data_IF_735572544047
#
_entry.id   IF_735572544047
#
_cell.length_a   1.000
_cell.length_b   1.000
_cell.length_c   1.000
_cell.angle_alpha   90.00
_cell.angle_beta   90.00
_cell.angle_gamma   90.00
#
_symmetry.space_group_name_H-M   'P 1'
#
loop_
_entity.id
_entity.type
_entity.pdbx_description
1 polymer ?
#
# COMPACT_ATOMS: atom_id res chain seq x y z
N UNK A 1 -12.54 5.71 21.93
CA UNK A 1 -13.13 7.43 21.84
C UNK A 1 -11.90 6.92 20.83
N UNK A 2 -11.85 6.54 19.27
CA UNK A 2 -11.01 6.41 18.59
C UNK A 2 -11.42 6.72 17.36
N UNK A 3 -11.55 7.42 16.47
CA UNK A 3 -12.17 7.95 15.10
C UNK A 3 -12.26 9.39 14.54
N UNK A 4 -11.46 9.84 14.79
CA UNK A 4 -11.35 11.56 14.58
C UNK A 4 -10.52 10.69 13.16
N UNK A 5 -10.76 11.40 11.96
CA UNK A 5 -9.78 11.15 10.85
C UNK A 5 -8.48 12.49 10.78
N UNK A 6 -8.38 13.02 11.42
CA UNK A 6 -7.11 14.24 11.61
C UNK A 6 -6.05 14.00 12.14
N UNK A 7 -6.19 12.50 12.97
CA UNK A 7 -4.85 12.38 13.87
C UNK A 7 -4.05 10.95 13.16
N UNK A 8 -2.69 11.56 12.60
CA UNK A 8 -2.23 10.35 12.82
C UNK A 8 -1.74 9.60 13.78
N UNK A 9 -2.19 8.21 13.73
CA UNK A 9 -2.02 7.05 14.65
C UNK A 9 -0.58 6.35 14.19
N UNK A 10 0.30 6.05 15.51
CA UNK A 10 1.38 5.41 15.04
C UNK A 10 1.13 3.89 15.75
N UNK A 11 1.76 2.80 15.79
CA UNK A 11 1.13 1.40 16.77
C UNK A 11 2.91 1.12 16.96
N UNK A 12 3.12 0.53 18.61
CA UNK A 12 4.52 0.62 18.55
C UNK A 12 4.06 -0.96 19.42
N UNK A 13 5.02 -1.98 18.89
CA UNK A 13 5.48 -3.07 19.71
C UNK A 13 5.95 -3.22 21.03
N UNK A 14 5.54 -3.14 22.20
CA UNK A 14 6.80 -3.16 23.89
C UNK A 14 6.60 -4.48 24.36
N UNK A 15 7.70 -5.14 24.28
CA UNK A 15 7.44 -6.41 25.24
C UNK A 15 7.05 -6.43 26.74
N UNK A 16 5.90 -7.59 27.19
CA UNK A 16 5.73 -7.33 28.69
C UNK A 16 6.52 -7.07 29.29
N UNK A 17 8.02 -7.47 29.94
CA UNK A 17 8.52 -7.13 30.67
C UNK A 17 8.54 -5.31 30.87
N UNK A 18 8.92 -5.01 29.88
CA UNK A 18 9.40 -3.40 29.37
C UNK A 18 8.30 -2.33 29.68
N UNK A 19 7.11 -3.11 29.15
CA UNK A 19 5.58 -2.10 29.25
C UNK A 19 5.31 -2.13 30.98
N UNK A 20 5.58 -2.90 31.88
CA UNK A 20 5.93 -3.79 33.41
C UNK A 20 6.45 -2.68 33.63
N UNK A 21 8.13 -2.32 33.44
CA UNK A 21 9.11 -1.32 34.02
C UNK A 21 8.62 -0.15 33.12
N UNK A 22 8.47 0.17 32.61
CA UNK A 22 8.30 1.56 31.58
C UNK A 22 9.62 1.69 30.97
N UNK A 23 9.30 2.42 29.96
CA UNK A 23 10.58 2.50 28.91
C UNK A 23 10.14 3.41 27.93
N UNK A 24 11.39 4.33 27.33
CA UNK A 24 11.42 5.46 26.15
C UNK A 24 11.56 4.88 24.93
N UNK A 25 11.05 4.52 23.91
CA UNK A 25 10.97 4.21 22.24
C UNK A 25 11.28 5.30 21.48
N UNK A 26 12.22 5.46 20.80
CA UNK A 26 11.95 5.93 19.25
C UNK A 26 11.47 5.14 18.65
N UNK A 27 10.70 5.84 17.69
CA UNK A 27 9.54 5.22 16.57
C UNK A 27 9.10 6.37 15.64
N UNK A 28 9.88 5.29 15.00
CA UNK A 28 9.78 6.58 13.06
C UNK A 28 7.95 6.17 12.37
N UNK A 29 7.49 7.97 12.13
CA UNK A 29 6.54 7.83 11.47
C UNK A 29 6.46 8.55 10.31
N UNK A 30 6.25 7.77 8.86
CA UNK A 30 6.25 8.07 7.63
C UNK A 30 5.74 9.64 7.20
N UNK A 31 4.90 10.12 8.58
CA UNK A 31 4.51 11.31 7.65
C UNK A 31 4.94 12.77 9.02
N UNK A 32 6.21 11.89 10.45
CA UNK A 32 6.43 13.30 10.90
C UNK A 32 7.49 12.74 11.63
N UNK A 33 8.41 11.60 11.30
CA UNK A 33 9.70 11.05 11.25
C UNK A 33 10.01 10.39 12.38
N UNK A 34 11.00 10.21 13.81
CA UNK A 34 11.03 10.18 14.40
C UNK A 34 10.30 10.69 15.77
N UNK A 35 9.87 10.07 16.83
CA UNK A 35 9.21 10.55 17.79
C UNK A 35 9.75 9.51 19.08
N UNK A 36 9.92 10.52 19.86
CA UNK A 36 10.33 9.80 21.43
C UNK A 36 8.89 9.41 22.14
N UNK A 37 8.80 8.52 22.29
CA UNK A 37 7.40 7.74 23.01
C UNK A 37 7.70 7.36 23.97
N UNK A 38 7.52 7.87 25.45
CA UNK A 38 7.37 7.40 27.13
C UNK A 38 6.13 6.54 26.96
N UNK A 39 6.66 5.46 27.14
CA UNK A 39 6.07 4.07 27.96
C UNK A 39 6.03 4.01 29.21
N UNK A 40 4.72 4.57 30.31
CA UNK A 40 4.36 4.71 31.26
C UNK A 40 4.76 3.37 32.13
N UNK A 41 5.48 2.99 32.98
CA UNK A 41 5.21 1.48 34.02
C UNK A 41 3.76 1.17 33.88
N UNK A 42 3.90 -0.42 33.80
CA UNK A 42 2.10 -1.03 34.25
C UNK A 42 1.52 -0.88 32.91
N UNK A 43 2.02 -0.14 31.65
CA UNK A 43 1.45 -0.41 30.38
C UNK A 43 0.78 -1.34 29.98
N UNK A 44 -0.69 -1.69 29.56
CA UNK A 44 -1.34 -2.61 29.11
C UNK A 44 -1.20 -2.65 27.42
N UNK A 45 -1.68 -3.56 27.17
CA UNK A 45 -2.40 -3.98 25.37
C UNK A 45 -3.28 -2.78 25.01
N UNK A 46 -3.13 -2.07 23.92
CA UNK A 46 -4.16 -0.89 23.87
C UNK A 46 -3.99 0.09 24.20
N UNK A 47 -3.13 0.66 25.20
CA UNK A 47 -3.14 1.88 25.58
C UNK A 47 -2.94 3.05 24.85
N UNK A 48 -3.19 4.37 24.82
CA UNK A 48 -2.65 5.25 23.84
C UNK A 48 -2.03 6.16 24.74
N UNK A 49 -0.76 6.92 24.00
CA UNK A 49 0.24 7.69 24.67
C UNK A 49 0.03 9.17 23.89
N UNK A 50 -0.04 10.42 23.94
CA UNK A 50 0.23 11.28 23.12
C UNK A 50 1.51 11.96 23.17
N UNK A 51 1.86 12.06 21.89
CA UNK A 51 3.41 12.43 21.97
C UNK A 51 3.71 13.93 20.96
N UNK A 52 4.22 14.68 21.65
CA UNK A 52 4.92 15.95 20.71
C UNK A 52 5.50 16.04 19.56
N UNK A 53 5.12 16.24 18.60
CA UNK A 53 6.02 15.94 17.63
C UNK A 53 6.54 17.90 17.37
N UNK A 54 8.32 17.94 16.98
CA UNK A 54 8.32 19.41 16.59
C UNK A 54 7.89 19.63 14.89
N UNK A 55 7.03 18.82 14.15
CA UNK A 55 6.65 19.07 13.08
C UNK A 55 5.25 19.39 12.57
N UNK A 56 3.96 18.44 13.46
CA UNK A 56 2.99 17.81 13.73
C UNK A 56 2.12 18.33 14.84
N UNK A 57 2.63 18.70 15.77
CA UNK A 57 2.01 18.45 17.10
C UNK A 57 1.84 17.61 17.63
N UNK A 58 0.46 17.61 18.37
CA UNK A 58 0.29 15.92 19.32
C UNK A 58 0.07 14.65 18.61
N UNK A 59 0.60 13.47 18.46
CA UNK A 59 0.75 12.33 17.71
C UNK A 59 -0.14 11.22 18.86
N UNK A 60 -0.93 10.91 18.31
CA UNK A 60 -1.31 9.66 19.38
C UNK A 60 -0.81 8.44 18.57
N UNK A 61 0.01 7.63 19.56
CA UNK A 61 0.65 6.63 19.71
C UNK A 61 -0.62 4.99 20.49
N UNK A 62 -0.51 4.23 19.63
CA UNK A 62 -0.79 2.94 20.17
C UNK A 62 -0.06 1.71 20.65
N UNK A 63 0.16 1.86 21.72
CA UNK A 63 1.04 0.77 22.16
C UNK A 63 0.68 -0.74 22.24
N UNK A 64 0.87 -1.59 21.45
CA UNK A 64 0.53 -3.10 21.64
C UNK A 64 1.90 -3.88 23.03
N UNK A 65 1.37 -4.83 23.90
CA UNK A 65 1.89 -5.39 24.76
C UNK A 65 2.25 -6.55 24.20
N UNK A 66 3.65 -7.01 23.51
CA UNK A 66 3.63 -8.67 23.47
C UNK A 66 3.90 -8.88 24.30
N UNK A 67 2.97 -10.30 24.77
CA UNK A 67 3.05 -11.44 25.71
C UNK A 67 3.98 -12.49 25.24
N UNK A 68 4.48 -13.21 26.12
CA UNK A 68 5.33 -14.17 26.21
C UNK A 68 4.91 -14.96 25.49
N UNK A 69 5.28 -15.99 24.63
CA UNK A 69 5.13 -17.15 24.52
C UNK A 69 5.43 -17.95 25.87
N UNK A 70 4.37 -18.75 26.32
CA UNK A 70 4.60 -19.60 27.13
C UNK A 70 5.79 -20.90 26.77
N UNK A 71 6.71 -21.34 27.87
CA UNK A 71 7.79 -22.41 27.18
C UNK A 71 6.93 -23.72 27.09
N UNK A 72 7.06 -24.37 26.06
CA UNK A 72 6.56 -25.63 25.63
C UNK A 72 6.59 -26.31 26.79
N UNK A 73 5.25 -27.19 26.93
CA UNK A 73 5.27 -27.70 27.95
C UNK A 73 6.01 -28.98 28.15
N UNK A 74 6.73 -29.48 29.03
CA UNK A 74 7.96 -30.52 29.27
C UNK A 74 7.68 -31.69 28.56
N UNK A 75 8.45 -32.08 27.82
CA UNK A 75 8.33 -33.54 27.23
C UNK A 75 7.64 -34.85 28.41
N UNK A 76 6.71 -34.94 28.13
CA UNK A 76 6.33 -36.26 28.95
C UNK A 76 6.35 -37.33 28.40
N UNK A 77 7.61 -38.25 28.50
CA UNK A 77 7.86 -39.12 28.28
C UNK A 77 9.79 -40.03 28.04
N UNK A 78 10.56 -40.05 29.08
CA UNK A 78 11.64 -40.69 29.44
C UNK A 78 10.79 -42.16 30.90
N UNK A 79 10.86 -43.18 30.20
CA UNK A 79 10.11 -43.82 31.50
C UNK A 79 11.98 -44.16 32.19
N UNK A 80 11.84 -43.85 33.43
CA UNK A 80 12.72 -44.78 34.00
C UNK A 80 13.30 -46.03 33.92
N UNK A 81 14.00 -46.64 34.32
CA UNK A 81 14.80 -47.72 33.86
C UNK A 81 13.82 -48.62 35.82
N UNK A 82 13.18 -48.90 35.87
CA UNK A 82 12.91 -50.05 37.14
C UNK A 82 12.49 -51.46 36.53
N UNK A 83 12.98 -52.60 37.28
CA UNK A 83 12.36 -53.92 37.15
C UNK A 83 10.56 -54.44 37.60
N UNK A 84 10.16 -55.34 37.02
CA UNK A 84 8.92 -55.43 36.80
C UNK A 84 8.86 -56.33 38.25
N UNK A 85 7.15 -56.12 38.72
CA UNK A 85 6.91 -56.85 39.83
C UNK A 85 4.93 -56.42 39.92
N UNK A 86 4.67 -57.50 39.84
CA UNK A 86 2.92 -57.44 39.97
C UNK A 86 1.76 -57.76 38.87
N UNK A 87 0.93 -58.35 39.02
CA UNK A 87 -0.12 -58.75 38.23
C UNK A 87 -1.12 -58.39 37.99
N UNK A 88 -1.60 -58.06 36.67
CA UNK A 88 -2.84 -57.22 36.63
C UNK A 88 -3.94 -58.11 35.94
N UNK A 89 -5.26 -58.43 36.52
CA UNK A 89 -6.07 -59.61 35.92
C UNK A 89 -6.94 -58.87 34.46
N UNK A 90 -6.94 -59.70 33.16
CA UNK A 90 -7.69 -59.46 31.95
C UNK A 90 -8.75 -58.08 32.07
N UNK A 91 -9.04 -57.14 31.44
CA UNK A 91 -10.44 -56.55 30.94
C UNK A 91 -9.85 -55.35 30.18
N UNK A 92 -10.53 -55.32 28.81
CA UNK A 92 -10.87 -54.54 28.12
C UNK A 92 -9.76 -53.48 27.48
N UNK A 93 -9.38 -53.69 26.39
CA UNK A 93 -9.13 -52.87 25.34
C UNK A 93 -10.26 -52.14 24.72
N UNK A 94 -10.61 -50.75 23.74
CA UNK A 94 -11.01 -50.91 22.81
C UNK A 94 -10.49 -50.93 21.68
N UNK A 95 -11.35 -51.01 20.52
CA UNK A 95 -10.87 -51.36 19.50
C UNK A 95 -10.22 -49.78 18.13
N UNK A 96 -8.66 -50.04 18.06
CA UNK A 96 -7.87 -48.95 17.18
C UNK A 96 -6.68 -49.03 17.28
N UNK A 97 -5.45 -49.14 17.83
CA UNK A 97 -3.88 -49.51 18.10
C UNK A 97 -3.44 -50.47 17.08
N UNK A 98 -3.32 -50.29 15.95
CA UNK A 98 -2.16 -51.32 15.66
C UNK A 98 -0.44 -51.08 15.83
N UNK A 99 0.06 -52.04 16.79
CA UNK A 99 1.13 -52.48 17.33
C UNK A 99 2.38 -51.71 15.86
N UNK A 100 3.28 -51.02 16.64
CA UNK A 100 4.50 -50.77 15.25
C UNK A 100 5.28 -52.39 14.85
N UNK A 101 5.29 -51.97 13.87
CA UNK A 101 5.87 -53.42 13.31
C UNK A 101 5.42 -53.92 11.85
N UNK A 102 4.61 -53.98 11.13
CA UNK A 102 4.16 -54.70 9.96
C UNK A 102 3.65 -53.73 8.90
N UNK A 103 4.22 -53.93 7.78
CA UNK A 103 4.41 -53.32 5.97
C UNK A 103 3.03 -54.53 5.14
N UNK A 104 1.38 -53.78 5.41
CA UNK A 104 0.68 -55.05 4.43
C UNK A 104 1.22 -54.82 2.76
N UNK A 105 1.14 -55.78 2.47
CA UNK A 105 1.44 -56.53 1.02
C UNK A 105 0.51 -55.30 0.05
N UNK A 106 0.99 -55.41 -1.15
CA UNK A 106 0.59 -54.47 -1.88
C UNK A 106 -0.68 -54.51 -2.93
N UNK A 107 -1.52 -54.25 -2.98
CA UNK A 107 -2.81 -54.68 -4.17
C UNK A 107 -4.39 -54.67 -3.84
N UNK A 108 -4.77 -53.61 -3.21
CA UNK A 108 -6.55 -53.05 -3.38
C UNK A 108 -6.77 -51.91 -3.22
N UNK A 109 -7.19 -52.10 -4.32
CA UNK A 109 -7.67 -50.26 -4.87
C UNK A 109 -8.64 -49.65 -3.47
N UNK A 110 -8.61 -48.41 -3.05
CA UNK A 110 -8.82 -47.58 -2.10
C UNK A 110 -10.25 -47.12 -2.83
N UNK A 111 -11.16 -47.36 -1.46
CA UNK A 111 -12.73 -46.57 -1.59
C UNK A 111 -12.63 -45.85 -1.68
N UNK A 112 -13.83 -44.68 -2.02
CA UNK A 112 -13.91 -43.17 -1.72
C UNK A 112 -13.73 -42.97 0.00
N UNK A 113 -12.98 -41.80 -0.02
CA UNK A 113 -13.59 -41.08 1.41
C UNK A 113 -14.51 -40.66 2.28
N UNK A 114 -14.86 -41.01 3.07
CA UNK A 114 -16.13 -40.56 3.80
C UNK A 114 -16.22 -39.02 3.53
N UNK A 115 -17.54 -38.33 3.82
CA UNK A 115 -17.96 -36.91 3.92
C UNK A 115 -17.98 -36.19 4.80
N UNK A 116 -17.01 -35.00 4.74
CA UNK A 116 -16.63 -34.05 5.72
C UNK A 116 -17.65 -33.46 6.43
N UNK A 117 -17.39 -33.76 8.00
CA UNK A 117 -18.31 -33.27 8.94
C UNK A 117 -18.41 -31.19 8.77
N UNK A 118 -19.42 -31.10 9.25
CA UNK A 118 -19.38 -29.44 8.55
C UNK A 118 -18.74 -28.51 9.65
N UNK A 119 -17.68 -27.88 9.62
CA UNK A 119 -17.04 -27.23 10.06
C UNK A 119 -17.72 -25.46 10.24
N UNK A 120 -18.21 -25.20 11.68
CA UNK A 120 -18.44 -24.14 12.03
C UNK A 120 -17.80 -23.20 11.69
N UNK A 121 -17.44 -22.19 10.75
CA UNK A 121 -16.36 -21.32 10.58
C UNK A 121 -17.02 -20.15 10.65
N UNK A 122 -16.44 -19.25 12.03
CA UNK A 122 -17.13 -17.93 11.67
C UNK A 122 -16.84 -17.29 10.99
N UNK A 123 -17.15 -16.45 9.84
CA UNK A 123 -16.68 -15.48 8.61
C UNK A 123 -16.52 -14.13 9.44
N UNK A 124 -15.49 -13.54 9.91
CA UNK A 124 -15.93 -12.06 9.99
C UNK A 124 -15.21 -11.31 8.69
N UNK A 125 -16.45 -11.55 7.88
CA UNK A 125 -16.53 -10.86 6.77
C UNK A 125 -16.01 -8.69 7.55
N UNK A 126 -14.74 -8.34 7.26
CA UNK A 126 -14.75 -7.18 7.09
C UNK A 126 -15.17 -6.33 5.92
N UNK A 127 -17.06 -5.88 6.20
CA UNK A 127 -17.78 -5.13 5.14
C UNK A 127 -17.26 -4.47 5.14
N UNK A 128 -16.64 -4.08 3.59
CA UNK A 128 -16.54 -2.53 3.00
C UNK A 128 -17.87 -1.69 2.86
N UNK A 129 -18.35 -1.23 3.76
CA UNK A 129 -19.94 -0.46 4.48
C UNK A 129 -18.95 1.38 3.39
N UNK A 130 -19.33 1.42 2.70
CA UNK A 130 -19.34 3.17 2.42
C UNK A 130 -20.87 3.71 3.09
N UNK A 131 -20.27 4.96 4.04
CA UNK A 131 -21.35 5.77 4.23
C UNK A 131 -20.79 7.21 4.68
N UNK A 132 -21.69 7.69 3.45
CA UNK A 132 -21.48 9.32 3.45
C UNK A 132 -22.42 9.40 4.79
N UNK A 133 -21.73 10.45 5.76
CA UNK A 133 -23.14 11.58 6.64
C UNK A 133 -22.62 12.62 6.25
N UNK A 134 -23.43 13.57 6.44
CA UNK A 134 -23.00 14.96 6.17
C UNK A 134 -23.06 14.83 7.95
N UNK A 135 -22.40 16.57 8.75
CA UNK A 135 -23.38 17.10 9.59
C UNK A 135 -22.31 18.57 9.72
N UNK A 136 -22.75 19.34 9.57
CA UNK A 136 -22.76 21.06 9.59
C UNK A 136 -22.56 20.81 11.54
N UNK A 137 -22.29 22.31 11.25
CA UNK A 137 -21.78 23.13 12.77
C UNK A 137 -20.24 23.46 13.29
N UNK A 138 -19.49 24.61 13.17
CA UNK A 138 -19.64 25.78 14.28
C UNK A 138 -18.80 26.59 14.79
N UNK A 139 -18.76 27.47 14.03
CA UNK A 139 -18.05 28.90 14.44
C UNK A 139 -16.92 28.07 15.94
N UNK A 140 -15.85 28.86 15.90
CA UNK A 140 -14.62 29.80 16.48
C UNK A 140 -13.78 30.28 16.10
N UNK A 141 -13.21 31.49 15.71
CA UNK A 141 -12.42 32.30 15.75
C UNK A 141 -11.04 32.62 16.76
N UNK A 142 -10.05 32.90 16.54
CA UNK A 142 -8.93 33.59 16.56
C UNK A 142 -8.43 34.50 16.05
N UNK A 143 -8.58 35.58 16.00
CA UNK A 143 -7.94 36.60 15.65
C UNK A 143 -6.82 36.96 15.95
N UNK A 144 -5.37 36.67 15.35
CA UNK A 144 -4.23 37.33 15.91
C UNK A 144 -3.48 38.37 14.87
N UNK A 145 -4.12 39.67 14.86
CA UNK A 145 -2.62 40.74 14.85
C UNK A 145 -1.31 40.19 15.37
N UNK A 146 -0.62 40.48 14.85
CA UNK A 146 0.64 41.15 14.96
C UNK A 146 0.92 42.46 14.53
N UNK A 147 1.35 43.37 15.19
CA UNK A 147 1.96 44.52 15.00
C UNK A 147 3.01 44.59 16.03
N UNK A 148 3.94 45.50 14.55
CA UNK A 148 5.73 46.05 15.11
C UNK A 148 5.97 45.82 14.08
N UNK A 149 6.66 46.80 13.27
CA UNK A 149 7.62 48.01 13.97
C UNK A 149 8.69 48.59 13.88
N UNK A 150 9.38 48.75 12.85
CA UNK A 150 10.15 49.87 13.05
C UNK A 150 10.13 51.02 11.31
N UNK A 151 9.93 51.85 11.28
CA UNK A 151 11.17 53.22 11.00
C UNK A 151 12.80 52.52 9.74
N UNK A 152 12.28 53.68 8.89
CA UNK A 152 13.34 54.02 7.72
C UNK A 152 12.35 55.25 6.95
N UNK A 153 12.55 56.30 7.71
CA UNK A 153 12.06 58.07 7.22
C UNK A 153 13.51 58.32 5.87
N UNK A 154 12.72 58.62 5.36
CA UNK A 154 13.22 59.69 3.95
C UNK A 154 12.30 61.07 3.69
N UNK A 155 12.66 61.95 4.04
CA UNK A 155 11.68 63.07 3.43
C UNK A 155 12.11 63.98 1.83
N UNK A 156 10.81 63.83 0.74
CA UNK A 156 11.19 65.08 0.29
C UNK A 156 10.00 65.88 0.03
N UNK A 157 9.66 66.93 0.54
CA UNK A 157 8.33 68.02 0.10
C UNK A 157 7.99 68.47 -1.09
N UNK A 158 6.94 68.41 -1.56
CA UNK A 158 7.01 69.07 -3.31
C UNK A 158 5.85 69.61 -3.03
N UNK A 159 5.20 70.85 -3.28
CA UNK A 159 4.06 71.51 -3.56
C UNK A 159 2.42 71.39 -4.46
N UNK A 160 1.36 71.83 -4.03
CA UNK A 160 0.46 71.46 -4.48
C UNK A 160 -0.65 71.60 -5.71
N UNK A 161 -1.30 70.51 -6.49
CA UNK A 161 -1.69 71.15 -7.52
C UNK A 161 -2.83 70.10 -7.88
N UNK A 162 -3.83 70.69 -8.18
CA UNK A 162 -4.65 70.19 -8.89
C UNK A 162 -5.89 68.53 -8.47
N UNK A 163 -6.74 69.09 -8.47
CA UNK A 163 -8.23 67.93 -8.54
C UNK A 163 -8.22 67.36 -9.74
N UNK A 164 -7.93 66.38 -9.96
CA UNK A 164 -8.66 65.67 -10.72
C UNK A 164 -8.97 64.28 -9.93
N UNK A 165 -10.26 64.43 -9.71
CA UNK A 165 -11.56 63.04 -9.14
C UNK A 165 -11.70 62.21 -10.67
N UNK A 166 -10.33 61.41 -10.99
CA UNK A 166 -10.64 60.46 -11.83
C UNK A 166 -11.14 59.66 -10.66
N UNK A 167 -12.58 59.16 -11.12
CA UNK A 167 -13.26 57.83 -10.55
C UNK A 167 -12.94 56.80 -10.99
N UNK A 168 -11.76 56.21 -10.53
CA UNK A 168 -11.75 54.61 -10.71
C UNK A 168 -12.73 53.80 -9.94
N UNK A 169 -13.32 52.62 -10.53
CA UNK A 169 -14.08 51.87 -10.33
C UNK A 169 -13.49 51.17 -9.66
N UNK A 170 -13.78 51.30 -7.90
CA UNK A 170 -13.03 50.26 -7.24
C UNK A 170 -14.28 49.08 -7.17
N UNK A 171 -13.67 47.97 -8.03
CA UNK A 171 -14.18 46.87 -8.52
C UNK A 171 -13.51 46.02 -6.96
N UNK A 172 -13.60 45.86 -5.70
CA UNK A 172 -12.97 45.05 -4.73
C UNK A 172 -13.88 44.69 -4.05
N UNK A 173 -15.54 44.39 -5.00
CA UNK A 173 -16.39 43.14 -4.40
C UNK A 173 -16.44 41.83 -4.92
N UNK A 174 -16.93 41.14 -4.52
CA UNK A 174 -16.64 39.69 -5.14
C UNK A 174 -16.88 39.61 -6.39
N UNK A 175 -16.64 38.63 -7.47
CA UNK A 175 -16.96 38.58 -8.39
C UNK A 175 -18.55 38.28 -8.66
N UNK A 176 -19.15 38.75 -9.37
CA UNK A 176 -20.41 38.21 -10.06
C UNK A 176 -20.42 36.65 -10.62
N UNK A 177 -21.44 35.81 -9.73
CA UNK A 177 -21.52 34.16 -10.31
C UNK A 177 -21.07 33.87 -11.51
N UNK A 178 -21.41 34.21 -12.55
CA UNK A 178 -21.01 34.87 -14.05
C UNK A 178 -19.52 35.11 -13.96
N UNK A 179 -18.71 35.79 -13.41
CA UNK A 179 -17.57 36.18 -13.50
C UNK A 179 -16.76 34.90 -13.33
N UNK A 180 -17.27 34.45 -11.93
CA UNK A 180 -16.79 33.18 -11.50
C UNK A 180 -16.81 32.25 -12.11
N UNK A 181 -18.05 31.94 -12.72
CA UNK A 181 -18.26 30.57 -13.70
C UNK A 181 -17.41 31.08 -14.70
N UNK A 182 -16.97 32.01 -15.15
CA UNK A 182 -16.01 32.29 -16.65
C UNK A 182 -14.52 31.69 -15.65
N UNK A 183 -14.31 32.55 -14.82
CA UNK A 183 -12.76 31.78 -14.53
C UNK A 183 -12.48 30.48 -14.05
N UNK A 184 -13.67 29.81 -13.51
CA UNK A 184 -13.24 28.52 -12.87
C UNK A 184 -12.92 27.66 -14.82
N UNK A 185 -14.20 28.17 -15.79
CA UNK A 185 -14.01 27.49 -16.76
C UNK A 185 -12.59 27.79 -17.35
N UNK A 186 -12.04 28.71 -17.29
CA UNK A 186 -11.06 28.95 -17.88
C UNK A 186 -9.68 28.42 -17.15
N UNK A 187 -9.62 28.64 -16.37
CA UNK A 187 -8.62 27.49 -15.80
C UNK A 187 -8.75 26.39 -16.11
N UNK A 188 -10.18 25.27 -15.86
CA UNK A 188 -10.34 23.86 -16.27
C UNK A 188 -9.92 23.88 -17.58
N UNK A 189 -10.19 24.57 -18.94
CA UNK A 189 -9.78 24.25 -19.93
C UNK A 189 -7.83 24.45 -20.01
N UNK A 190 -7.20 25.63 -19.44
CA UNK A 190 -5.85 25.76 -19.12
C UNK A 190 -5.41 24.27 -18.35
N UNK A 191 -5.74 24.09 -17.66
CA UNK A 191 -5.15 22.86 -16.72
C UNK A 191 -5.25 21.45 -17.53
N UNK A 192 -6.47 21.54 -18.88
CA UNK A 192 -6.76 20.17 -19.63
C UNK A 192 -5.76 19.94 -20.50
N UNK A 193 -5.37 20.82 -21.00
CA UNK A 193 -4.37 21.15 -21.91
C UNK A 193 -3.38 20.16 -21.82
N UNK A 194 -2.70 20.62 -20.89
CA UNK A 194 -1.29 19.75 -20.10
C UNK A 194 -1.60 18.94 -19.43
N UNK A 195 -2.55 18.47 -18.67
CA UNK A 195 -3.09 17.51 -18.04
C UNK A 195 -2.84 16.09 -18.79
N UNK A 196 -4.08 16.48 -20.01
CA UNK A 196 -4.26 15.47 -20.58
C UNK A 196 -3.23 15.04 -21.38
N UNK A 197 -2.26 15.57 -21.31
CA UNK A 197 -0.79 14.45 -21.81
C UNK A 197 -0.12 13.46 -21.01
N UNK A 198 -0.54 13.54 -19.70
CA UNK A 198 0.08 12.70 -18.77
C UNK A 198 -1.06 11.43 -19.32
N UNK A 199 -1.89 11.85 -20.15
CA UNK A 199 -2.64 10.10 -20.23
C UNK A 199 -1.71 9.32 -21.15
N UNK A 200 -0.86 8.71 -20.76
CA UNK A 200 -0.32 7.88 -21.66
C UNK A 200 0.45 6.49 -21.07
N UNK A 201 0.72 5.63 -21.58
CA UNK A 201 0.42 3.91 -20.95
C UNK A 201 2.51 4.04 -20.58
N UNK A 202 3.29 5.10 -21.17
CA UNK A 202 4.42 5.04 -20.67
C UNK A 202 4.61 5.74 -19.61
N UNK A 203 5.40 5.40 -18.81
CA UNK A 203 6.06 5.87 -17.59
C UNK A 203 6.81 7.15 -17.85
N UNK A 204 8.03 7.22 -19.06
CA UNK A 204 9.24 8.06 -19.67
C UNK A 204 8.34 9.03 -19.98
N UNK A 205 7.66 9.11 -21.08
CA UNK A 205 6.17 10.06 -21.37
C UNK A 205 5.49 10.75 -20.52
N UNK A 206 5.06 10.04 -19.70
CA UNK A 206 4.60 10.64 -18.32
C UNK A 206 5.62 11.51 -17.42
N UNK A 207 6.54 10.74 -17.22
CA UNK A 207 7.63 12.31 -16.54
C UNK A 207 8.32 13.39 -17.16
N UNK A 208 7.78 12.77 -18.65
CA UNK A 208 8.45 14.19 -19.30
C UNK A 208 7.43 15.23 -19.65
N UNK A 209 6.21 14.84 -19.26
CA UNK A 209 4.86 15.43 -19.55
C UNK A 209 4.39 16.30 -18.02
N UNK A 210 4.44 15.46 -17.09
CA UNK A 210 4.67 16.26 -15.73
C UNK A 210 4.79 17.46 -15.06
N UNK A 211 6.12 17.88 -15.79
CA UNK A 211 6.35 19.61 -14.73
C UNK A 211 5.51 20.19 -15.66
N UNK A 212 5.10 20.31 -16.78
CA UNK A 212 4.78 21.12 -17.72
C UNK A 212 3.16 20.91 -16.57
N UNK A 213 2.40 19.87 -16.49
CA UNK A 213 1.37 19.63 -15.78
C UNK A 213 1.15 20.50 -14.53
N UNK A 214 2.20 19.89 -14.02
CA UNK A 214 2.11 20.46 -12.61
C UNK A 214 2.45 21.78 -12.20
N UNK A 215 3.16 22.51 -13.16
CA UNK A 215 2.81 23.97 -13.45
C UNK A 215 1.95 24.72 -13.68
N UNK A 216 1.82 24.04 -14.61
CA UNK A 216 0.20 24.21 -14.74
C UNK A 216 -0.52 24.97 -14.14
N UNK A 217 -0.84 23.45 -13.45
CA UNK A 217 -1.71 23.51 -12.30
C UNK A 217 -1.69 24.55 -11.38
N UNK A 218 -0.43 24.49 -10.40
CA UNK A 218 -0.36 25.44 -9.67
C UNK A 218 -0.08 26.43 -9.96
N UNK A 219 0.01 27.36 -11.50
CA UNK A 219 -0.31 28.44 -11.88
C UNK A 219 -1.86 29.10 -11.55
N UNK A 220 -2.60 27.88 -12.26
CA UNK A 220 -3.92 28.15 -12.50
C UNK A 220 -4.59 28.07 -11.13
N UNK A 221 -4.02 27.02 -10.30
CA UNK A 221 -4.45 27.46 -8.48
C UNK A 221 -3.90 28.43 -7.80
N UNK A 222 -2.90 29.39 -8.20
CA UNK A 222 -2.90 30.68 -7.70
C UNK A 222 -3.33 31.93 -8.28
N UNK A 223 -3.81 32.18 -9.70
CA UNK A 223 -4.91 32.49 -10.38
C UNK A 223 -5.94 32.21 -9.20
N UNK A 224 -6.69 31.15 -9.37
CA UNK A 224 -8.19 31.26 -8.18
C UNK A 224 -7.84 31.39 -7.36
N UNK A 225 -6.80 31.22 -6.58
CA UNK A 225 -7.01 32.13 -5.39
C UNK A 225 -7.08 33.42 -4.92
N UNK A 226 -6.38 34.43 -6.07
CA UNK A 226 -6.81 35.70 -6.20
C UNK A 226 -8.15 36.32 -6.56
N UNK A 227 -8.77 35.25 -7.32
CA UNK A 227 -10.39 35.28 -7.28
C UNK A 227 -10.89 35.41 -5.82
N UNK A 228 -12.38 36.72 -5.27
CA UNK A 228 -12.78 36.44 -4.39
C UNK A 228 -14.27 35.72 -4.80
N UNK A 229 -14.24 34.84 -4.84
CA UNK A 229 -15.89 33.94 -5.28
C UNK A 229 -17.12 34.29 -4.21
N UNK A 230 -18.16 34.36 -4.93
CA UNK A 230 -19.57 34.36 -4.64
C UNK A 230 -19.63 33.91 -2.86
N UNK A 231 -20.69 34.28 -2.31
CA UNK A 231 -21.24 33.87 -1.39
C UNK A 231 -21.73 32.44 -1.63
N UNK A 232 -21.35 31.28 -0.71
CA UNK A 232 -22.00 30.19 -0.59
C UNK A 232 -21.13 29.32 -1.39
N UNK A 233 -19.66 30.25 -2.33
CA UNK A 233 -18.71 29.11 -2.65
C UNK A 233 -17.02 29.05 -2.00
N UNK A 234 -17.00 30.23 -0.74
CA UNK A 234 -15.87 29.97 -0.49
C UNK A 234 -15.51 29.12 0.09
N UNK A 235 -15.92 27.93 0.98
CA UNK A 235 -15.46 27.06 1.80
C UNK A 235 -14.93 26.18 1.03
N UNK A 236 -15.45 25.99 -0.88
CA UNK A 236 -15.60 25.02 -1.53
C UNK A 236 -13.89 25.45 -2.82
N UNK A 237 -13.90 26.71 -2.77
CA UNK A 237 -13.22 27.42 -3.77
C UNK A 237 -11.87 27.12 -2.61
N UNK A 238 -11.96 27.67 -1.39
CA UNK A 238 -10.88 27.20 -0.96
C UNK A 238 -10.17 25.96 -1.15
N UNK A 239 -10.97 24.81 -0.27
CA UNK A 239 -10.81 23.37 -0.34
C UNK A 239 -10.42 22.91 -2.06
N UNK A 240 -10.90 23.57 -2.84
CA UNK A 240 -10.38 23.20 -4.42
C UNK A 240 -8.90 23.76 -4.62
N UNK A 241 -8.31 24.99 -3.91
CA UNK A 241 -7.19 25.67 -4.43
C UNK A 241 -6.07 24.77 -3.27
N UNK A 242 -6.75 24.26 -2.67
CA UNK A 242 -5.52 23.24 -1.74
C UNK A 242 -5.29 22.13 -2.40
N UNK A 243 -6.64 21.12 -3.04
CA UNK A 243 -6.39 20.03 -3.54
C UNK A 243 -6.23 19.69 -4.90
N UNK A 244 -5.78 21.43 -5.63
CA UNK A 244 -5.37 21.58 -7.08
C UNK A 244 -3.88 21.83 -6.70
N UNK A 245 -3.29 22.74 -5.35
CA UNK A 245 -1.98 22.76 -5.47
C UNK A 245 -1.03 20.96 -4.90
N UNK A 246 -1.89 20.65 -3.97
CA UNK A 246 -1.32 18.72 -3.67
C UNK A 246 -1.42 18.42 -5.09
N UNK A 247 -2.07 18.16 -6.03
CA UNK A 247 -2.20 17.42 -6.80
C UNK A 247 -0.71 17.80 -7.94
N UNK A 248 -0.14 18.95 -8.10
CA UNK A 248 0.73 18.96 -8.90
C UNK A 248 1.90 19.12 -8.35
N UNK A 249 2.09 19.00 -6.93
CA UNK A 249 3.26 18.13 -6.36
C UNK A 249 3.24 16.37 -6.21
N UNK A 250 2.00 16.01 -6.22
CA UNK A 250 1.73 14.67 -6.82
C UNK A 250 2.11 13.94 -7.88
N UNK A 251 2.05 15.08 -8.94
CA UNK A 251 2.48 14.56 -10.21
C UNK A 251 3.85 14.93 -10.26
N UNK A 252 4.83 15.67 -9.83
CA UNK A 252 5.53 15.71 -10.25
C UNK A 252 6.41 14.16 -9.28
N UNK A 253 6.06 13.82 -7.70
CA UNK A 253 6.34 13.12 -7.24
C UNK A 253 5.95 11.75 -8.09
N UNK A 254 5.18 11.23 -8.25
CA UNK A 254 4.89 9.93 -9.39
C UNK A 254 5.49 10.36 -10.30
N UNK A 255 6.22 11.39 -11.15
CA UNK A 255 7.04 11.20 -12.03
C UNK A 255 9.06 10.75 -11.83
N UNK A 256 9.31 10.88 -10.55
CA UNK A 256 10.08 11.27 -10.36
C UNK A 256 10.55 9.55 -8.73
N UNK A 257 9.09 9.39 -8.52
CA UNK A 257 9.36 7.70 -7.23
C UNK A 257 9.59 6.90 -8.18
N UNK A 258 10.39 6.01 -7.78
CA UNK A 258 10.63 4.94 -7.97
C UNK A 258 8.69 4.03 -7.83
N UNK A 259 8.52 3.71 -8.78
CA UNK A 259 6.94 2.82 -8.37
C UNK A 259 7.19 1.50 -7.45
N UNK A 260 6.36 1.21 -7.17
CA UNK A 260 6.36 0.02 -6.37
C UNK A 260 5.83 -0.82 -7.02
N UNK A 261 4.73 -0.54 -7.98
CA UNK A 261 4.42 -1.31 -8.95
C UNK A 261 4.66 -1.00 -10.51
N UNK A 262 5.58 -1.73 -10.70
CA UNK A 262 6.43 -1.51 -12.15
C UNK A 262 5.56 -1.25 -13.43
N UNK A 263 4.30 -1.95 -13.33
CA UNK A 263 3.37 -2.52 -14.72
C UNK A 263 2.15 -1.72 -14.17
N UNK A 264 2.27 -0.84 -13.41
CA UNK A 264 0.68 -0.11 -12.84
C UNK A 264 1.12 1.03 -13.92
N UNK A 265 -0.05 1.99 -14.30
CA UNK A 265 -0.01 3.08 -15.17
C UNK A 265 0.31 4.63 -14.02
N UNK A 266 1.07 5.14 -14.23
CA UNK A 266 1.02 6.57 -13.29
C UNK A 266 -0.13 7.81 -13.49
N UNK A 267 -0.53 7.32 -14.55
CA UNK A 267 -1.88 8.42 -15.12
C UNK A 267 -3.03 7.25 -13.96
N UNK A 268 -3.42 6.21 -14.42
CA UNK A 268 -4.24 5.22 -13.93
C UNK A 268 -4.36 5.66 -11.99
N UNK A 269 -2.96 5.52 -11.47
CA UNK A 269 -2.95 5.89 -10.18
C UNK A 269 -2.90 7.31 -10.16
N UNK A 270 -2.27 8.15 -10.45
CA UNK A 270 -3.05 9.72 -10.29
C UNK A 270 -5.03 9.83 -10.62
N UNK A 271 -5.36 9.51 -11.17
CA UNK A 271 -6.64 9.24 -11.30
C UNK A 271 -7.41 8.38 -9.80
N UNK A 272 -7.40 7.78 -9.56
CA UNK A 272 -7.36 7.17 -8.50
C UNK A 272 -6.76 7.28 -6.93
N UNK A 273 -6.12 8.78 -7.20
CA UNK A 273 -5.98 9.25 -6.25
C UNK A 273 -6.93 9.93 -5.20
N UNK A 274 -6.61 10.03 -3.53
CA UNK A 274 -7.72 11.13 -2.92
C UNK A 274 -7.54 12.56 -3.23
N UNK A 275 -6.59 12.87 -3.52
CA UNK A 275 -6.62 14.47 -4.16
C UNK A 275 -7.38 14.10 -5.67
N UNK A 276 -7.20 13.35 -6.56
CA UNK A 276 -8.04 13.74 -7.93
C UNK A 276 -9.81 13.20 -7.31
N UNK A 277 -10.15 13.07 -5.99
CA UNK A 277 -11.56 12.40 -5.51
C UNK A 277 -12.01 13.78 -5.21
N UNK A 278 -11.15 14.39 -4.35
CA UNK A 278 -11.31 15.37 -3.80
C UNK A 278 -11.60 16.93 -4.50
N UNK A 279 -11.17 16.91 -5.76
CA UNK A 279 -11.50 17.45 -7.22
C UNK A 279 -12.72 17.26 -7.45
N UNK A 280 -12.89 15.72 -7.76
CA UNK A 280 -13.86 15.48 -8.59
C UNK A 280 -15.48 16.22 -7.33
N UNK A 281 -14.99 15.80 -5.77
CA UNK A 281 -15.88 16.09 -4.98
C UNK A 281 -16.10 17.80 -5.27
N UNK A 282 -15.31 18.24 -4.95
CA UNK A 282 -15.68 19.97 -5.07
C UNK A 282 -15.74 20.48 -6.37
N UNK A 283 -15.62 19.97 -7.74
CA UNK A 283 -16.38 20.12 -8.68
C UNK A 283 -17.70 19.86 -8.31
N UNK A 284 -18.56 19.32 -7.54
CA UNK A 284 -19.87 18.42 -7.47
C UNK A 284 -20.31 19.92 -6.62
N UNK A 285 -19.56 20.13 -5.44
CA UNK A 285 -20.52 20.94 -5.25
C UNK A 285 -20.45 22.44 -5.14
N UNK A 286 -19.36 22.96 -6.45
CA UNK A 286 -19.24 24.29 -6.63
C UNK A 286 -20.40 24.17 -7.47
N UNK A 287 -20.85 23.16 -8.69
CA UNK A 287 -22.25 22.68 -9.34
C UNK A 287 -23.62 22.78 -8.68
N UNK A 288 -23.36 22.10 -7.37
CA UNK A 288 -24.59 22.25 -6.72
C UNK A 288 -24.59 23.44 -6.02
N UNK A 289 -23.96 24.73 -5.64
CA UNK A 289 -23.94 26.02 -5.38
C UNK A 289 -25.01 26.70 -6.26
N UNK A 290 -24.17 26.56 -7.42
CA UNK A 290 -24.51 27.42 -8.65
C UNK A 290 -24.30 26.52 -10.15
N UNK A 291 -25.36 26.07 -11.03
CA UNK A 291 -25.34 25.42 -12.13
C UNK A 291 -24.04 25.95 -12.92
N UNK A 292 -24.23 27.03 -13.00
CA UNK A 292 -23.20 27.58 -13.97
C UNK A 292 -21.30 27.29 -13.82
N UNK A 293 -20.91 26.85 -12.18
CA UNK A 293 -19.62 27.02 -11.47
C UNK A 293 -19.89 25.47 -12.19
N UNK A 294 -18.95 25.54 -13.36
CA UNK A 294 -18.20 24.11 -14.35
C UNK A 294 -17.14 24.19 -13.93
N UNK A 295 -16.80 23.24 -13.29
CA UNK A 295 -14.94 22.77 -13.21
C UNK A 295 -15.07 21.01 -13.19
N UNK A 296 -13.31 20.89 -13.66
CA UNK A 296 -13.32 19.26 -13.25
C UNK A 296 -13.36 18.51 -14.83
N UNK A 297 -13.56 19.24 -15.69
CA UNK A 297 -13.79 18.48 -17.03
C UNK A 297 -12.61 17.59 -17.35
N UNK A 298 -11.52 18.70 -17.04
CA UNK A 298 -9.92 18.27 -17.23
C UNK A 298 -9.65 17.35 -16.58
N UNK A 299 -10.07 16.32 -15.17
CA UNK A 299 -10.13 15.06 -14.62
C UNK A 299 -11.01 14.05 -15.23
N UNK A 300 -11.08 13.03 -16.14
CA UNK A 300 -11.47 12.37 -15.92
C UNK A 300 -11.91 11.57 -14.86
N UNK A 301 -13.33 10.61 -15.21
CA UNK A 301 -13.57 9.58 -13.92
C UNK A 301 -12.42 8.39 -13.82
N UNK A 302 -12.71 8.46 -12.31
CA UNK A 302 -11.34 7.17 -12.16
C UNK A 302 -11.63 5.91 -13.04
N UNK A 303 -10.67 5.15 -13.75
CA UNK A 303 -10.70 3.55 -14.06
C UNK A 303 -11.37 3.04 -12.79
N UNK A 304 -11.81 2.34 -13.78
CA UNK A 304 -13.19 0.74 -12.44
C UNK A 304 -11.92 0.30 -12.34
N UNK A 305 -11.72 -0.29 -10.95
CA UNK A 305 -10.73 -1.46 -11.01
C UNK A 305 -11.10 -2.94 -11.76
N UNK A 306 -9.85 -3.29 -12.17
CA UNK A 306 -9.82 -4.96 -12.53
C UNK A 306 -9.22 -5.38 -11.73
N UNK A 307 -9.43 -6.80 -11.59
CA UNK A 307 -8.98 -7.53 -10.88
C UNK A 307 -8.30 -9.00 -11.96
N UNK A 308 -8.13 -8.19 -13.40
CA UNK A 308 -6.87 -9.60 -14.25
C UNK A 308 -6.02 -10.53 -13.37
N UNK A 309 -6.46 -11.49 -13.70
CA UNK A 309 -5.66 -12.65 -13.71
C UNK A 309 -5.02 -13.75 -14.59
N UNK A 310 -3.64 -14.24 -15.12
CA UNK A 310 -3.51 -15.39 -15.57
C UNK A 310 -4.55 -16.82 -15.11
N UNK A 311 -4.06 -17.82 -15.73
CA UNK A 311 -4.32 -19.19 -15.92
C UNK A 311 -3.12 -19.42 -14.89
N UNK A 312 -3.60 -20.54 -13.91
CA UNK A 312 -2.80 -20.94 -13.20
C UNK A 312 -1.36 -21.92 -13.77
N UNK A 313 -0.34 -21.31 -13.54
CA UNK A 313 0.92 -22.09 -14.39
C UNK A 313 1.06 -21.28 -15.74
N UNK A 314 0.84 -20.59 -16.03
CA UNK A 314 1.33 -19.79 -17.16
C UNK A 314 2.14 -19.70 -17.14
N UNK A 315 3.31 -19.99 -18.44
CA UNK A 315 4.76 -19.51 -18.06
C UNK A 315 5.04 -17.97 -18.78
N UNK A 316 5.44 -17.42 -18.09
CA UNK A 316 5.88 -16.17 -18.79
C UNK A 316 7.01 -16.05 -19.71
N UNK A 317 8.09 -17.03 -19.27
CA UNK A 317 9.25 -17.63 -19.72
C UNK A 317 9.29 -19.07 -19.26
N UNK A 318 9.44 -19.92 -20.16
CA UNK A 318 9.92 -21.37 -20.47
C UNK A 318 11.05 -21.81 -20.40
N UNK A 319 11.10 -22.71 -19.32
CA UNK A 319 12.88 -23.40 -19.70
C UNK A 319 13.18 -24.71 -20.72
N UNK A 320 13.94 -24.28 -21.24
CA UNK A 320 14.74 -25.15 -22.66
C UNK A 320 15.12 -26.37 -22.02
N UNK A 321 14.47 -27.36 -21.22
CA UNK A 321 14.94 -28.70 -21.00
C UNK A 321 15.48 -28.80 -20.07
N UNK A 322 15.57 -30.46 -19.61
CA UNK A 322 16.08 -30.80 -18.31
C UNK A 322 14.77 -31.21 -17.46
N UNK A 323 15.91 -32.94 -16.65
CA UNK A 323 14.85 -33.50 -15.91
C UNK A 323 14.57 -32.96 -14.30
N UNK A 324 15.16 -31.27 -14.11
CA UNK A 324 14.62 -31.20 -12.70
C UNK A 324 13.22 -30.51 -12.86
N UNK A 325 12.65 -30.65 -11.78
CA UNK A 325 11.06 -30.04 -11.49
C UNK A 325 11.31 -28.89 -10.23
N UNK A 326 10.28 -28.15 -10.12
CA UNK A 326 10.30 -26.83 -9.10
C UNK A 326 8.44 -27.24 -8.95
N UNK A 327 8.39 -28.21 -7.68
CA UNK A 327 6.42 -27.19 -7.37
C UNK A 327 6.86 -26.25 -6.65
N UNK A 328 5.57 -25.42 -6.59
CA UNK A 328 5.35 -24.70 -6.10
C UNK A 328 4.13 -24.42 -5.44
N UNK A 329 4.19 -24.20 -3.74
CA UNK A 329 3.28 -24.29 -3.12
C UNK A 329 2.39 -22.56 -2.75
N UNK A 330 1.78 -22.02 -3.44
CA UNK A 330 1.40 -20.37 -3.08
C UNK A 330 0.26 -20.66 -2.46
N UNK A 331 0.42 -20.13 -1.30
CA UNK A 331 -0.54 -19.73 0.09
C UNK A 331 -0.48 -18.46 0.48
N UNK A 332 -0.34 -17.21 -0.80
CA UNK A 332 -0.59 -15.78 -0.54
C UNK A 332 -0.92 -15.71 -1.62
N UNK A 333 -0.86 -14.12 -2.39
CA UNK A 333 -1.54 -13.61 -3.56
C UNK A 333 -0.70 -14.28 -4.88
N UNK A 334 -1.49 -13.95 -5.65
CA UNK A 334 -1.26 -14.22 -6.79
C UNK A 334 0.29 -13.55 -7.35
N UNK A 335 1.42 -14.93 -7.40
CA UNK A 335 2.73 -14.86 -7.61
C UNK A 335 3.49 -15.34 -9.05
N UNK A 336 4.38 -14.56 -9.21
CA UNK A 336 4.86 -15.00 -10.41
C UNK A 336 6.81 -15.41 -9.68
N UNK A 337 7.07 -16.43 -10.16
CA UNK A 337 8.10 -17.32 -9.90
C UNK A 337 9.12 -17.09 -10.74
N UNK A 338 10.10 -17.02 -11.01
CA UNK A 338 11.30 -16.36 -11.55
C UNK A 338 12.44 -17.27 -10.97
N UNK A 339 13.01 -18.04 -12.01
CA UNK A 339 14.06 -18.90 -11.75
C UNK A 339 15.73 -18.64 -12.09
N UNK A 340 16.40 -17.95 -11.57
CA UNK A 340 17.92 -17.18 -12.08
C UNK A 340 19.14 -18.02 -11.91
N UNK A 341 19.95 -18.01 -12.62
CA UNK A 341 21.40 -18.71 -12.23
C UNK A 341 22.10 -17.95 -11.62
N UNK A 342 22.72 -18.73 -10.90
CA UNK A 342 23.58 -17.92 -9.87
C UNK A 342 24.60 -17.23 -10.43
N UNK A 343 25.29 -18.21 -11.36
CA UNK A 343 26.39 -17.95 -12.61
C UNK A 343 26.23 -16.94 -13.53
N UNK A 344 26.49 -16.09 -14.00
CA UNK A 344 26.92 -14.87 -15.25
C UNK A 344 27.20 -13.94 -14.58
N UNK A 345 27.71 -12.87 -15.79
CA UNK A 345 27.94 -11.06 -15.43
C UNK A 345 26.24 -10.89 -15.14
N UNK A 346 25.04 -11.09 -15.57
CA UNK A 346 23.77 -10.54 -15.92
C UNK A 346 22.91 -11.57 -15.85
N UNK A 347 23.07 -12.34 -15.13
CA UNK A 347 21.79 -13.98 -15.32
C UNK A 347 20.11 -13.47 -15.45
N UNK A 348 19.55 -14.05 -16.75
CA UNK A 348 18.24 -13.61 -17.06
C UNK A 348 17.66 -14.77 -16.46
N UNK A 349 16.47 -14.67 -15.85
CA UNK A 349 15.58 -15.65 -15.63
C UNK A 349 15.67 -16.63 -16.26
N UNK A 350 15.66 -18.02 -16.62
CA UNK A 350 15.85 -19.35 -17.23
C UNK A 350 14.43 -19.53 -17.21
N UNK A 351 13.53 -19.67 -16.18
CA UNK A 351 11.83 -19.89 -16.01
C UNK A 351 11.47 -18.84 -15.32
N UNK A 352 10.32 -18.31 -15.70
CA UNK A 352 9.30 -17.53 -15.05
C UNK A 352 8.23 -18.09 -15.22
N UNK A 353 7.11 -18.22 -14.28
CA UNK A 353 6.01 -18.96 -14.00
C UNK A 353 4.61 -18.22 -13.31
N UNK A 354 3.57 -17.90 -13.40
CA UNK A 354 2.51 -17.08 -12.89
C UNK A 354 2.17 -18.39 -11.83
N UNK A 355 1.63 -18.32 -10.69
CA UNK A 355 0.73 -19.18 -9.61
C UNK A 355 0.44 -18.78 -8.93
N UNK A 356 -1.42 -18.86 -8.90
CA UNK A 356 -2.25 -17.97 -8.31
C UNK A 356 -2.58 -18.36 -6.93
N UNK A 357 -2.48 -17.40 -5.90
CA UNK A 357 -2.96 -17.49 -4.40
C UNK A 357 -3.49 -18.81 -4.06
N UNK A 358 -3.15 -19.37 -3.37
CA UNK A 358 -3.83 -20.42 -3.09
C UNK A 358 -3.73 -22.32 -3.82
N UNK A 359 -2.84 -21.78 -4.91
CA UNK A 359 -2.95 -22.55 -5.96
C UNK A 359 -1.27 -23.36 -5.52
N UNK A 360 -1.22 -24.46 -6.82
CA UNK A 360 -0.08 -24.96 -6.63
C UNK A 360 0.25 -25.14 -8.04
N UNK A 361 1.72 -25.41 -8.68
CA UNK A 361 1.82 -26.04 -9.95
C UNK A 361 3.38 -26.73 -9.75
N UNK A 362 4.03 -27.31 -10.64
CA UNK A 362 4.99 -28.33 -11.16
C UNK A 362 5.91 -28.04 -12.21
N UNK A 363 6.58 -26.55 -11.91
CA UNK A 363 7.48 -26.26 -13.35
C UNK A 363 8.05 -27.26 -13.34
N UNK A 364 8.23 -27.77 -15.00
CA UNK A 364 9.09 -28.63 -15.51
C UNK A 364 10.58 -28.64 -16.40
N UNK A 365 11.46 -29.36 -16.78
CA UNK A 365 12.68 -28.85 -18.07
C UNK A 365 13.73 -28.01 -17.26
N UNK A 366 13.71 -27.75 -16.07
CA UNK A 366 14.89 -27.17 -15.64
C UNK A 366 16.32 -27.97 -15.58
N UNK A 367 17.21 -27.56 -16.10
CA UNK A 367 18.93 -28.03 -16.38
C UNK A 367 19.17 -28.62 -15.06
N UNK A 368 20.13 -29.02 -14.94
CA UNK A 368 21.06 -28.76 -13.51
C UNK A 368 22.09 -27.57 -13.53
N UNK A 369 21.95 -26.89 -12.59
CA UNK A 369 22.98 -25.65 -11.84
C UNK A 369 22.42 -25.57 -10.67
N UNK A 370 23.28 -24.74 -10.33
CA UNK A 370 22.65 -23.39 -9.06
C UNK A 370 21.73 -22.19 -9.57
N UNK A 371 20.52 -21.78 -8.47
CA UNK A 371 19.50 -20.89 -9.19
C UNK A 371 19.25 -20.30 -7.83
N UNK A 372 18.99 -19.08 -8.16
CA UNK A 372 18.29 -18.48 -6.86
C UNK A 372 16.86 -18.09 -7.84
N UNK A 373 15.81 -18.46 -6.23
CA UNK A 373 14.09 -18.12 -6.93
C UNK A 373 14.13 -16.33 -6.66
N UNK A 374 13.08 -15.76 -7.06
CA UNK A 374 12.58 -14.52 -7.36
C UNK A 374 11.15 -14.31 -7.27
N UNK A 375 10.64 -13.94 -6.41
CA UNK A 375 8.93 -14.05 -6.24
C UNK A 375 8.71 -12.78 -6.25
N UNK A 376 7.52 -11.84 -7.64
CA UNK A 376 7.01 -10.98 -7.35
C UNK A 376 5.14 -11.24 -7.48
N UNK A 377 4.50 -10.23 -6.41
CA UNK A 377 3.34 -10.87 -6.34
C UNK A 377 2.86 -9.81 -6.39
N UNK A 378 1.08 -9.96 -6.17
CA UNK A 378 0.26 -8.57 -6.42
C UNK A 378 -0.93 -8.73 -6.83
N UNK A 379 -1.65 -7.34 -7.21
CA UNK A 379 -3.14 -7.63 -8.12
C UNK A 379 -3.31 -7.27 -9.27
N UNK A 380 -3.91 -7.76 -10.40
CA UNK A 380 -4.26 -6.93 -11.45
C UNK A 380 -3.50 -7.55 -12.52
N UNK A 381 -3.05 -8.33 -13.04
CA UNK A 381 -1.97 -8.86 -13.72
C UNK A 381 -2.31 -7.93 -15.26
N UNK A 382 -1.06 -6.87 -15.44
CA UNK A 382 -0.84 -6.72 -16.87
C UNK A 382 -0.20 -7.52 -17.79
N UNK A 383 -1.13 -8.05 -18.78
CA UNK A 383 -0.13 -8.82 -19.70
C UNK A 383 0.86 -8.18 -20.52
N UNK A 384 0.54 -6.70 -20.86
CA UNK A 384 1.29 -5.86 -21.85
C UNK A 384 2.88 -5.58 -21.41
N UNK A 385 2.69 -5.48 -19.64
CA UNK A 385 3.97 -5.12 -18.69
C UNK A 385 4.59 -6.20 -18.48
N UNK A 386 3.87 -7.32 -18.11
CA UNK A 386 4.34 -8.73 -17.47
C UNK A 386 4.27 -8.38 -16.08
N UNK A 387 3.50 -7.79 -15.25
CA UNK A 387 3.52 -7.73 -13.76
C UNK A 387 2.16 -7.25 -13.30
N UNK A 388 2.58 -6.91 -11.93
CA UNK A 388 0.98 -6.65 -11.16
C UNK A 388 0.75 -5.21 -11.40
N UNK A 389 -0.30 -4.63 -11.22
CA UNK A 389 -0.64 -3.10 -11.03
C UNK A 389 -0.81 -2.62 -9.79
N UNK A 390 -0.91 -3.34 -8.39
CA UNK A 390 -0.91 -3.11 -7.69
C UNK A 390 -0.66 -3.74 -6.11
N UNK A 391 -0.79 -3.52 -5.23
CA UNK A 391 -0.17 -4.37 -4.24
C UNK A 391 0.64 -5.21 -4.02
N UNK A 392 2.20 -4.66 -5.29
CA UNK A 392 3.69 -4.97 -5.38
C UNK A 392 3.89 -6.04 -4.62
N UNK A 393 4.79 -6.86 -4.87
CA UNK A 393 5.93 -7.41 -3.37
C UNK A 393 6.70 -8.22 -3.99
N UNK A 394 7.97 -7.62 -4.11
CA UNK A 394 9.26 -8.27 -4.70
C UNK A 394 10.36 -8.79 -3.86
N UNK A 395 10.67 -10.30 -4.07
CA UNK A 395 11.57 -10.80 -2.96
C UNK A 395 12.18 -11.69 -3.39
N UNK A 396 13.47 -11.84 -2.82
CA UNK A 396 14.07 -13.07 -3.23
C UNK A 396 14.29 -14.45 -2.04
N UNK A 397 14.34 -15.87 -2.32
CA UNK A 397 15.04 -16.36 -1.38
C UNK A 397 16.65 -16.16 -1.27
N UNK A 398 16.72 -16.46 0.03
CA UNK A 398 18.27 -15.28 -0.26
C UNK A 398 19.22 -17.21 -0.35
N UNK A 399 18.43 -18.05 0.13
CA UNK A 399 19.02 -19.63 -0.07
C UNK A 399 19.01 -20.02 -1.79
N UNK A 400 20.48 -20.98 -1.82
CA UNK A 400 20.26 -21.56 -3.32
C UNK A 400 19.46 -22.77 -3.73
N UNK A 401 19.22 -22.99 -5.24
CA UNK A 401 18.30 -24.45 -5.21
C UNK A 401 19.20 -24.75 -6.22
N UNK A 402 20.18 -25.76 -5.75
CA UNK A 402 20.84 -26.88 -7.01
C UNK A 402 19.89 -28.18 -7.75
N UNK A 403 20.19 -27.75 -8.54
CA UNK A 403 19.40 -28.88 -9.66
C UNK A 403 20.62 -29.59 -9.70
N UNK A 404 20.36 -31.28 -9.79
CA UNK A 404 21.59 -32.14 -10.08
C UNK A 404 20.43 -33.39 -10.47
N UNK A 405 21.37 -33.82 -11.33
CA UNK A 405 20.57 -35.41 -12.11
C UNK A 405 21.82 -36.12 -12.42
N UNK A 406 21.72 -37.25 -11.61
CA UNK A 406 22.29 -38.66 -12.49
C UNK A 406 21.86 -39.89 -12.88
N UNK A 407 21.98 -40.91 -12.86
CA UNK A 407 21.79 -41.85 -14.34
C UNK A 407 20.19 -42.41 -13.34
N UNK A 408 19.89 -42.32 -12.49
CA UNK A 408 18.66 -42.95 -12.00
C UNK A 408 17.78 -42.06 -11.30
N UNK A 409 18.57 -40.81 -11.04
CA UNK A 409 17.54 -39.49 -10.25
C UNK A 409 17.12 -38.16 -10.80
N UNK A 410 16.56 -37.76 -10.25
CA UNK A 410 16.44 -36.01 -10.79
C UNK A 410 16.20 -35.38 -9.68
N UNK A 411 16.53 -33.89 -9.36
CA UNK A 411 16.02 -32.77 -8.34
C UNK A 411 14.88 -32.65 -8.84
N UNK A 412 14.18 -33.06 -7.38
CA UNK A 412 12.60 -32.15 -7.10
C UNK A 412 12.81 -31.58 -6.25
N UNK A 413 12.43 -30.06 -6.17
CA UNK A 413 12.76 -28.82 -5.21
C UNK A 413 11.01 -28.56 -4.97
N UNK A 414 10.58 -28.68 -3.76
CA UNK A 414 9.47 -27.47 -3.62
C UNK A 414 9.62 -26.39 -2.42
N UNK A 415 8.61 -25.40 -2.91
CA UNK A 415 8.92 -24.40 -2.47
C UNK A 415 7.42 -23.91 -2.04
N UNK A 416 6.99 -23.27 -0.50
CA UNK A 416 5.69 -22.96 -0.15
C UNK A 416 6.06 -21.63 -0.05
N UNK A 417 5.23 -20.56 -0.23
CA UNK A 417 4.77 -18.94 -0.38
C UNK A 417 3.96 -18.95 0.43
N UNK A 418 4.60 -19.19 1.78
CA UNK A 418 3.24 -18.43 2.58
C UNK A 418 4.29 -18.32 3.82
N UNK A 419 4.15 -17.30 4.18
CA UNK A 419 4.90 -16.52 5.58
C UNK A 419 4.35 -17.46 6.76
N UNK A 420 5.10 -18.05 7.41
CA UNK A 420 5.15 -19.14 8.80
C UNK A 420 6.22 -18.76 9.51
N UNK A 421 5.57 -18.34 10.94
CA UNK A 421 6.81 -18.11 11.60
C UNK A 421 7.61 -19.13 12.31
N UNK A 422 9.46 -19.09 11.74
CA UNK A 422 10.00 -20.19 11.82
C UNK A 422 10.17 -20.57 10.81
N UNK A 423 9.55 -20.48 9.48
CA UNK A 423 9.95 -20.75 8.54
C UNK A 423 11.50 -21.48 8.36
N UNK A 424 11.71 -21.91 6.91
CA UNK A 424 12.99 -23.18 7.10
C UNK A 424 13.66 -21.85 5.83
N UNK A 425 12.80 -21.09 5.09
CA UNK A 425 13.15 -20.05 4.01
C UNK A 425 13.39 -18.54 4.09
N UNK A 426 14.52 -18.14 4.51
CA UNK A 426 14.42 -16.63 4.71
C UNK A 426 14.32 -15.75 3.07
N UNK A 427 14.18 -14.86 2.96
CA UNK A 427 13.67 -13.81 1.84
C UNK A 427 14.33 -12.66 2.61
N UNK A 428 14.93 -11.37 1.18
CA UNK A 428 15.46 -10.65 1.54
C UNK A 428 14.09 -9.72 0.23
N UNK A 429 13.85 -8.11 0.33
CA UNK A 429 13.35 -7.38 -0.02
C UNK A 429 14.28 -7.13 -1.64
N UNK A 430 13.70 -6.88 -2.87
CA UNK A 430 13.82 -6.49 -3.94
C UNK A 430 13.40 -5.30 -4.68
N UNK A 431 14.51 -4.21 -5.21
CA UNK A 431 13.84 -3.07 -5.60
C UNK A 431 13.60 -3.83 -7.07
N UNK A 432 12.17 -2.88 -7.28
CA UNK A 432 11.38 -3.35 -8.24
C UNK A 432 11.96 -3.44 -9.62
N UNK A 433 12.94 -2.38 -9.77
CA UNK A 433 14.08 -2.21 -10.54
C UNK A 433 14.54 -2.59 -11.00
N UNK A 434 15.52 -3.54 -9.87
CA UNK A 434 16.19 -4.41 -9.86
C UNK A 434 15.63 -5.96 -10.51
N UNK A 435 14.62 -6.07 -10.08
CA UNK A 435 13.80 -7.53 -10.15
C UNK A 435 14.23 -7.94 -11.53
N UNK A 436 14.71 -9.40 -12.01
CA UNK A 436 15.23 -9.98 -13.10
C UNK A 436 13.71 -10.37 -13.97
N UNK A 437 13.83 -9.54 -15.14
CA UNK A 437 12.65 -9.84 -16.51
C UNK A 437 12.85 -10.83 -17.50
#
# INVERSE_FOLDING_TARGET
>A
MTGDPGYSSAIIEVPQAEAAAGTTKVVWSPTHGPLNVVVPPGTTDGAVVWVQSPTAGNVAVTIRVSSPFPPPPPFAGVPASGPPAGAYPPGAYPPGAYPPGAYPPPGQPFGPPPPAAPSNMRRNSIIGGGLAVLLALGCCGVVRAFTGGDDGDDKQAGKPAGLTSTTAPATTGPLTPAQYGQALAASDAAIGSTFGKLNTGDSTAFSKAAPAAASTIRAESQKLRAVDPPDGAESVHEQLMIELGSMGDMIEDAASAKQDCPAASPWASLLTSGWADGIREDAKKLTAADPSYKFGKFLPAAPKETKRRLKNGAFLKRASGGPGHLKIKNGADDTTISLVPTKGKKPKPVLTVYVRGGSSFTAKGIKDGTYRIFTASGEDWNAGKKGFTRDCSFSKFDDTFKFTTTSFSSSIWTITLTPVIGGNASTSDVDPNAFPK
#
